data_IF_366232393991
#
_entry.id   IF_366232393991
#
_cell.length_a   1.000
_cell.length_b   1.000
_cell.length_c   1.000
_cell.angle_alpha   90.00
_cell.angle_beta   90.00
_cell.angle_gamma   90.00
#
_symmetry.space_group_name_H-M   'P 1'
#
loop_
_entity.id
_entity.type
_entity.pdbx_description
1 polymer ?
#
# COMPACT_ATOMS: atom_id res chain seq x y z
N UNK A 1 -71.12 7.46 -6.22
CA UNK A 1 -70.52 6.50 -5.68
C UNK A 1 -68.86 6.10 -5.74
N UNK A 2 -68.52 6.93 -4.63
CA UNK A 2 -67.90 6.73 -3.28
C UNK A 2 -66.55 5.74 -3.12
N UNK A 3 -65.56 6.64 -3.01
CA UNK A 3 -65.00 6.17 -1.64
C UNK A 3 -64.23 5.28 -1.57
N UNK A 4 -62.77 5.69 -0.78
CA UNK A 4 -61.94 6.10 0.13
C UNK A 4 -60.49 6.26 -0.65
N UNK A 5 -59.29 7.31 -0.18
CA UNK A 5 -59.41 7.89 1.00
C UNK A 5 -58.20 7.28 1.64
N UNK A 6 -56.72 7.23 1.85
CA UNK A 6 -56.35 7.56 3.02
C UNK A 6 -54.65 8.43 2.85
N UNK A 7 -54.29 9.54 2.99
CA UNK A 7 -54.57 10.44 3.90
C UNK A 7 -52.77 10.90 4.08
N UNK A 8 -51.99 11.97 3.31
CA UNK A 8 -50.77 12.11 3.67
C UNK A 8 -51.46 13.57 4.16
N UNK A 9 -51.46 13.96 5.54
CA UNK A 9 -51.42 15.33 5.82
C UNK A 9 -50.43 15.32 6.68
N UNK A 10 -49.07 16.26 7.01
CA UNK A 10 -49.33 17.52 7.24
C UNK A 10 -47.83 17.51 7.05
N UNK A 11 -46.94 18.77 6.67
CA UNK A 11 -47.05 20.00 6.94
C UNK A 11 -46.45 21.08 6.15
N UNK A 12 -47.63 22.35 6.36
CA UNK A 12 -47.05 23.80 6.45
C UNK A 12 -45.81 23.94 5.52
N UNK A 13 -46.03 24.93 4.29
CA UNK A 13 -45.31 26.10 3.97
C UNK A 13 -44.99 27.66 4.63
N UNK A 14 -44.17 27.99 4.57
CA UNK A 14 -43.78 29.19 4.46
C UNK A 14 -43.44 30.05 5.61
N UNK A 15 -43.05 31.31 6.06
CA UNK A 15 -41.79 31.85 5.15
C UNK A 15 -40.78 32.52 6.22
N UNK A 16 -39.51 33.17 5.26
CA UNK A 16 -38.63 34.18 5.43
C UNK A 16 -38.46 35.06 6.86
N UNK A 17 -37.71 34.66 7.74
CA UNK A 17 -37.11 35.87 8.66
C UNK A 17 -35.45 36.25 8.35
N UNK A 18 -34.88 37.37 7.64
CA UNK A 18 -33.71 37.80 7.92
C UNK A 18 -32.44 37.57 8.00
N UNK A 19 -31.32 37.51 7.24
CA UNK A 19 -30.28 37.42 7.54
C UNK A 19 -29.53 38.73 8.38
N UNK A 20 -28.78 38.44 9.43
CA UNK A 20 -27.83 39.68 9.81
C UNK A 20 -26.90 38.95 9.73
N UNK A 21 -25.53 39.56 9.68
CA UNK A 21 -24.13 38.86 10.22
C UNK A 21 -23.68 39.61 11.29
N UNK A 22 -23.17 38.39 11.96
CA UNK A 22 -22.13 38.60 12.61
C UNK A 22 -21.19 37.50 12.44
N UNK A 23 -20.01 37.53 11.87
CA UNK A 23 -18.97 36.03 11.80
C UNK A 23 -18.38 36.44 13.27
N UNK A 24 -18.43 35.35 13.97
CA UNK A 24 -17.11 35.06 15.24
C UNK A 24 -17.22 33.00 15.18
N UNK A 25 -15.83 32.98 14.62
CA UNK A 25 -15.44 31.60 14.17
C UNK A 25 -15.31 31.04 15.83
N UNK A 26 -15.97 29.95 15.52
CA UNK A 26 -15.99 28.98 16.45
C UNK A 26 -14.41 27.96 16.54
N UNK A 27 -14.54 27.57 18.04
CA UNK A 27 -12.96 26.77 17.90
C UNK A 27 -13.08 25.41 17.62
N UNK A 28 -11.72 25.25 16.85
CA UNK A 28 -11.52 23.70 16.15
C UNK A 28 -11.38 22.61 17.48
N UNK A 29 -12.88 21.73 17.14
CA UNK A 29 -13.12 20.55 17.63
C UNK A 29 -12.24 19.48 17.46
N UNK A 30 -10.64 19.19 18.02
CA UNK A 30 -10.26 18.26 17.74
C UNK A 30 -10.12 16.83 18.70
N UNK A 31 -10.50 15.85 17.64
CA UNK A 31 -11.09 14.16 17.69
C UNK A 31 -10.08 13.97 18.83
N UNK A 32 -10.34 13.63 19.66
CA UNK A 32 -9.57 13.54 21.15
C UNK A 32 -10.59 13.05 22.04
N UNK A 33 -11.94 12.16 21.81
CA UNK A 33 -12.71 12.08 22.75
C UNK A 33 -12.98 10.77 22.10
N UNK A 34 -12.32 10.00 20.56
CA UNK A 34 -12.89 8.61 20.58
C UNK A 34 -11.99 7.95 20.95
N UNK A 35 -10.55 8.26 21.93
CA UNK A 35 -10.26 6.91 22.42
C UNK A 35 -9.93 6.92 24.58
N UNK A 36 -11.57 7.31 24.56
CA UNK A 36 -11.79 7.29 25.98
C UNK A 36 -12.69 5.95 26.12
N UNK A 37 -12.73 5.19 25.17
CA UNK A 37 -14.05 4.16 25.40
C UNK A 37 -13.58 2.68 25.13
N UNK A 38 -12.68 2.13 25.97
CA UNK A 38 -12.48 0.92 25.41
C UNK A 38 -11.92 0.48 26.91
N UNK A 39 -13.43 -0.04 27.81
CA UNK A 39 -13.08 -0.80 29.00
C UNK A 39 -12.44 -2.33 29.16
N UNK A 40 -11.66 -2.86 28.24
CA UNK A 40 -10.62 -4.34 28.52
C UNK A 40 -8.86 -3.81 28.48
N UNK A 41 -8.61 -4.63 29.64
CA UNK A 41 -7.22 -4.31 29.65
C UNK A 41 -6.48 -4.34 28.50
N UNK A 42 -5.92 -3.33 28.01
CA UNK A 42 -4.04 -3.58 27.44
C UNK A 42 -3.33 -2.02 27.87
N UNK A 43 -1.98 -2.25 28.90
CA UNK A 43 -1.24 -1.44 28.56
C UNK A 43 -1.47 -0.24 27.80
N UNK A 44 -1.49 1.51 27.66
CA UNK A 44 -1.20 2.19 27.18
C UNK A 44 -0.02 2.43 26.60
N UNK A 45 0.20 1.95 25.84
CA UNK A 45 1.85 1.68 25.10
C UNK A 45 2.19 3.57 25.01
N UNK A 46 3.34 3.79 26.24
CA UNK A 46 3.68 5.08 26.55
C UNK A 46 4.57 5.11 25.90
N UNK A 47 5.26 4.77 24.33
CA UNK A 47 5.67 4.81 23.36
C UNK A 47 5.20 5.50 22.11
N UNK A 48 3.79 5.11 22.06
CA UNK A 48 2.99 5.21 20.88
C UNK A 48 2.25 6.82 21.44
N UNK A 49 2.10 6.68 22.52
CA UNK A 49 1.83 8.18 22.83
C UNK A 49 2.56 9.49 22.91
N UNK A 50 4.23 8.65 22.72
CA UNK A 50 4.96 9.65 23.18
C UNK A 50 5.41 10.12 22.06
N UNK A 51 5.61 9.62 21.02
CA UNK A 51 5.82 9.57 19.69
C UNK A 51 4.78 9.97 19.25
N UNK A 52 3.07 10.21 19.45
CA UNK A 52 2.06 11.16 19.06
C UNK A 52 2.40 12.83 19.61
N UNK A 53 2.88 12.42 20.89
CA UNK A 53 3.26 14.41 21.31
C UNK A 53 4.33 14.46 21.00
N UNK A 54 5.31 13.83 20.38
CA UNK A 54 6.72 14.51 20.02
C UNK A 54 6.13 15.18 18.83
N UNK A 55 5.17 14.49 17.26
CA UNK A 55 4.69 15.34 16.75
C UNK A 55 4.11 16.59 16.74
N UNK A 56 3.35 16.53 17.66
CA UNK A 56 2.59 17.56 17.96
C UNK A 56 3.92 19.09 18.75
N UNK A 57 4.95 18.57 18.90
CA UNK A 57 5.65 19.52 19.19
C UNK A 57 6.46 20.27 18.28
N UNK A 58 6.79 19.48 17.02
CA UNK A 58 7.18 20.21 15.70
C UNK A 58 6.63 21.73 15.05
N UNK A 59 7.48 22.48 14.46
CA UNK A 59 7.53 23.62 13.92
C UNK A 59 5.98 23.07 12.71
N UNK A 60 5.00 24.10 12.35
CA UNK A 60 4.82 24.02 11.04
C UNK A 60 5.17 23.51 10.13
N UNK A 61 5.88 24.36 9.97
CA UNK A 61 7.08 23.13 8.65
C UNK A 61 7.24 22.24 8.48
N UNK A 62 8.24 21.38 10.08
CA UNK A 62 8.80 20.02 10.28
C UNK A 62 6.86 19.41 9.87
N UNK A 63 6.49 19.49 10.25
CA UNK A 63 4.55 18.89 10.20
C UNK A 63 4.27 18.78 8.58
N UNK A 64 4.56 19.87 8.13
CA UNK A 64 4.42 20.16 6.09
C UNK A 64 5.37 18.79 5.50
N UNK A 65 6.64 19.34 6.02
CA UNK A 65 7.41 18.62 5.63
C UNK A 65 7.52 16.64 5.51
N UNK A 66 6.75 16.26 6.67
CA UNK A 66 6.58 14.94 7.04
C UNK A 66 5.51 14.29 6.48
N UNK A 67 4.36 15.13 6.31
CA UNK A 67 3.01 15.36 5.83
C UNK A 67 3.33 14.96 3.97
N UNK A 68 4.34 15.81 3.57
CA UNK A 68 4.66 15.37 2.28
C UNK A 68 5.28 14.24 1.77
N UNK A 69 5.93 14.02 3.09
CA UNK A 69 6.86 12.24 3.02
C UNK A 69 6.05 11.97 2.85
N UNK A 70 4.81 11.45 3.47
CA UNK A 70 3.96 10.20 4.02
C UNK A 70 2.82 10.00 3.00
N UNK A 71 2.79 11.04 2.03
CA UNK A 71 1.82 11.53 1.12
C UNK A 71 3.14 10.95 -0.30
N UNK A 72 4.36 11.04 -0.22
CA UNK A 72 5.05 10.50 -1.15
C UNK A 72 4.96 8.97 -0.99
N UNK A 73 5.66 8.69 -0.03
CA UNK A 73 5.56 6.78 0.55
C UNK A 73 4.13 6.03 0.20
N UNK A 74 3.22 6.83 0.26
CA UNK A 74 1.72 5.92 -0.41
C UNK A 74 1.49 6.20 -1.34
N UNK A 75 2.10 7.13 -2.94
CA UNK A 75 2.07 7.37 -3.77
C UNK A 75 2.91 6.04 -4.60
N UNK A 76 4.31 6.27 -3.90
CA UNK A 76 5.12 5.02 -4.22
C UNK A 76 4.49 3.75 -3.90
N UNK A 77 4.39 3.50 -3.06
CA UNK A 77 3.04 1.78 -2.41
C UNK A 77 2.56 1.54 -3.46
N UNK A 78 1.09 2.71 -3.65
CA UNK A 78 0.37 2.75 -4.53
C UNK A 78 0.59 2.15 -5.92
N UNK A 79 1.63 2.79 -6.49
CA UNK A 79 2.57 2.42 -8.27
C UNK A 79 3.28 1.32 -8.14
N UNK A 80 4.00 0.32 -6.92
CA UNK A 80 4.40 -0.78 -6.69
C UNK A 80 3.52 -1.45 -6.99
N UNK A 81 2.46 -1.69 -5.74
CA UNK A 81 1.06 -2.28 -5.72
C UNK A 81 0.57 -2.36 -7.17
N UNK A 82 0.30 -1.58 -7.99
CA UNK A 82 -0.40 -1.33 -9.35
C UNK A 82 0.31 -2.14 -10.26
N UNK A 83 1.72 -2.01 -10.41
CA UNK A 83 2.59 -2.91 -11.02
C UNK A 83 2.68 -4.04 -10.68
N UNK A 84 2.81 -4.72 -9.54
CA UNK A 84 2.70 -6.47 -9.10
C UNK A 84 1.51 -6.90 -9.66
N UNK A 85 0.18 -6.24 -9.33
CA UNK A 85 -0.76 -6.97 -9.92
C UNK A 85 -1.02 -6.68 -10.65
N UNK A 86 -0.80 -5.96 -12.11
CA UNK A 86 -0.66 -6.01 -13.02
C UNK A 86 -0.24 -7.34 -13.85
N UNK A 87 1.19 -8.02 -13.48
CA UNK A 87 1.53 -9.19 -13.28
C UNK A 87 0.86 -10.45 -12.90
N UNK A 88 0.71 -10.20 -11.68
CA UNK A 88 -0.25 -11.58 -10.85
C UNK A 88 -1.30 -11.42 -11.41
N UNK A 89 -2.44 -10.46 -11.70
CA UNK A 89 -3.63 -10.68 -12.32
C UNK A 89 -3.93 -12.23 -13.55
N UNK A 90 -2.55 -12.12 -14.20
CA UNK A 90 -2.40 -13.35 -15.33
C UNK A 90 -2.71 -14.72 -14.08
N UNK A 91 -2.32 -14.61 -13.15
CA UNK A 91 -2.28 -15.61 -12.31
C UNK A 91 -3.53 -16.06 -11.64
N UNK A 92 -4.55 -14.79 -11.68
CA UNK A 92 -5.73 -15.08 -10.81
C UNK A 92 -5.21 -14.23 -9.25
N UNK A 93 -4.49 -14.18 -8.87
CA UNK A 93 -3.42 -13.87 -7.72
C UNK A 93 -3.59 -11.75 -7.63
N UNK A 94 -3.98 -11.37 -6.53
CA UNK A 94 -4.06 -9.56 -6.22
C UNK A 94 -3.20 -9.45 -4.46
N UNK A 95 -2.49 -8.35 -4.85
CA UNK A 95 -1.84 -7.71 -3.20
C UNK A 95 -3.07 -6.79 -3.05
N UNK A 96 -3.41 -6.58 -1.76
CA UNK A 96 -3.78 -5.59 -0.83
C UNK A 96 -2.91 -4.97 -0.39
N UNK A 97 -2.06 -5.93 0.20
CA UNK A 97 -0.59 -4.90 1.73
C UNK A 97 0.27 -5.71 0.94
N UNK A 98 1.11 -4.91 0.39
CA UNK A 98 2.64 -4.82 -0.42
C UNK A 98 3.31 -5.33 1.08
N UNK A 99 3.16 -4.90 2.11
CA UNK A 99 4.05 -5.50 3.23
C UNK A 99 3.60 -6.74 4.13
N UNK A 100 2.35 -6.62 4.43
CA UNK A 100 1.82 -8.26 4.47
C UNK A 100 1.96 -9.46 3.62
N UNK A 101 1.09 -9.23 2.34
CA UNK A 101 1.26 -10.14 1.41
C UNK A 101 2.27 -10.81 0.91
N UNK A 102 3.34 -10.24 0.92
CA UNK A 102 5.24 -10.50 0.40
C UNK A 102 5.67 -11.04 1.25
N UNK A 103 5.33 -11.20 2.63
CA UNK A 103 5.93 -12.09 3.72
C UNK A 103 6.14 -13.42 3.68
N UNK A 104 5.00 -14.63 2.44
CA UNK A 104 5.46 -15.74 2.70
C UNK A 104 6.10 -15.76 1.78
N UNK A 105 6.81 -15.33 0.60
CA UNK A 105 7.04 -14.94 -0.64
C UNK A 105 6.52 -15.82 -2.05
N UNK A 106 5.25 -16.13 -1.29
CA UNK A 106 4.24 -16.99 -2.49
C UNK A 106 3.84 -15.83 -3.78
N UNK A 107 3.66 -14.71 -3.29
CA UNK A 107 3.56 -13.93 -4.36
C UNK A 107 4.75 -13.00 -4.92
N UNK A 108 5.80 -12.93 -4.84
CA UNK A 108 7.08 -12.83 -4.82
C UNK A 108 7.81 -13.90 -6.30
N UNK A 109 7.51 -15.26 -5.59
CA UNK A 109 7.48 -16.18 -6.43
C UNK A 109 6.64 -16.33 -7.89
N UNK A 110 5.61 -16.09 -7.77
CA UNK A 110 4.45 -15.94 -8.47
C UNK A 110 4.67 -14.50 -9.36
N UNK A 111 4.98 -13.48 -9.25
CA UNK A 111 5.38 -12.38 -9.86
C UNK A 111 6.64 -12.81 -11.05
N UNK A 112 7.99 -13.25 -10.47
CA UNK A 112 9.01 -13.89 -11.35
C UNK A 112 8.69 -15.04 -12.43
N UNK A 113 7.50 -15.78 -12.03
CA UNK A 113 7.27 -16.92 -12.44
C UNK A 113 6.34 -16.03 -13.95
N UNK A 114 5.67 -15.20 -13.56
CA UNK A 114 4.86 -14.19 -14.39
C UNK A 114 5.84 -13.34 -15.63
N UNK A 115 7.02 -12.90 -15.16
CA UNK A 115 8.10 -12.29 -15.50
C UNK A 115 8.81 -12.75 -16.64
N UNK A 116 8.86 -14.19 -16.19
CA UNK A 116 10.56 -14.90 -16.89
C UNK A 116 9.48 -15.91 -17.49
N UNK A 117 8.12 -16.30 -17.27
CA UNK A 117 7.85 -17.67 -17.68
C UNK A 117 8.35 -19.05 -17.32
N UNK A 118 9.23 -18.79 -16.11
CA UNK A 118 10.06 -20.18 -15.84
C UNK A 118 9.44 -20.70 -14.33
N UNK A 119 9.47 -21.61 -13.87
CA UNK A 119 9.19 -22.27 -12.59
C UNK A 119 9.86 -22.33 -11.76
N UNK A 120 9.84 -21.72 -10.38
CA UNK A 120 11.11 -21.38 -9.42
C UNK A 120 10.62 -22.25 -8.61
N UNK A 121 9.04 -23.06 -8.64
CA UNK A 121 9.13 -24.33 -6.90
C UNK A 121 8.83 -23.21 -5.95
N UNK A 122 7.89 -23.92 -5.22
CA UNK A 122 7.44 -22.96 -3.89
C UNK A 122 6.91 -24.20 -2.97
N UNK A 123 7.07 -23.82 -1.82
CA UNK A 123 6.90 -24.19 -0.48
C UNK A 123 5.56 -23.61 -0.20
N UNK A 124 4.54 -24.63 0.23
CA UNK A 124 3.32 -23.99 0.77
C UNK A 124 3.00 -24.89 2.30
N UNK A 125 4.18 -25.28 3.09
CA UNK A 125 3.94 -24.92 4.62
C UNK A 125 4.09 -23.74 5.37
N UNK A 126 3.29 -23.38 5.74
CA UNK A 126 3.03 -22.11 7.07
C UNK A 126 3.88 -22.39 7.75
N UNK A 127 4.88 -22.11 7.80
CA UNK A 127 5.86 -21.48 8.94
C UNK A 127 7.02 -20.51 8.33
N UNK A 128 7.51 -19.57 9.30
CA UNK A 128 8.42 -18.91 8.89
C UNK A 128 9.75 -19.31 8.51
N UNK A 129 10.09 -20.83 9.24
CA UNK A 129 11.23 -21.19 8.04
C UNK A 129 11.00 -21.58 6.64
N UNK A 130 9.36 -22.01 6.32
CA UNK A 130 9.57 -22.12 5.02
C UNK A 130 9.30 -20.83 4.23
N UNK A 131 8.59 -19.55 4.75
CA UNK A 131 8.56 -18.36 4.34
C UNK A 131 10.04 -17.87 4.25
N UNK A 132 11.31 -18.09 4.73
CA UNK A 132 12.78 -17.92 4.71
C UNK A 132 13.14 -18.21 3.19
N UNK A 133 12.57 -19.47 3.35
CA UNK A 133 13.27 -20.52 2.10
C UNK A 133 12.46 -20.06 0.75
N UNK A 134 11.17 -19.71 0.72
CA UNK A 134 10.61 -19.04 -0.63
C UNK A 134 10.92 -17.88 -1.14
N UNK A 135 11.41 -16.77 -0.14
CA UNK A 135 12.22 -15.52 -0.13
C UNK A 135 13.74 -15.90 -0.45
N UNK A 136 14.54 -16.66 -0.02
CA UNK A 136 15.78 -17.19 -0.31
C UNK A 136 16.08 -17.66 -1.38
N UNK A 137 14.89 -18.33 -1.88
CA UNK A 137 14.70 -18.77 -3.40
C UNK A 137 14.07 -17.63 -4.51
N UNK A 138 13.42 -17.07 -4.56
CA UNK A 138 13.14 -15.48 -5.09
C UNK A 138 14.91 -14.97 -5.30
N UNK A 139 15.44 -14.43 -3.81
CA UNK A 139 16.99 -14.00 -3.84
C UNK A 139 18.03 -14.29 -4.59
N UNK A 140 18.16 -15.47 -4.87
CA UNK A 140 18.75 -16.93 -5.22
C UNK A 140 18.85 -16.42 -7.07
N UNK A 141 17.33 -16.54 -7.46
CA UNK A 141 16.89 -16.57 -8.46
C UNK A 141 17.18 -14.98 -9.29
N UNK A 142 17.32 -14.34 -8.43
CA UNK A 142 17.92 -12.67 -8.89
C UNK A 142 19.13 -12.40 -9.35
N UNK A 143 19.82 -13.48 -7.81
CA UNK A 143 21.14 -13.41 -8.14
C UNK A 143 21.87 -14.31 -9.72
N UNK A 144 21.24 -15.46 -9.98
CA UNK A 144 21.41 -16.29 -10.68
C UNK A 144 20.98 -15.14 -12.13
N UNK A 145 19.96 -14.57 -12.32
CA UNK A 145 20.08 -13.41 -13.29
C UNK A 145 21.06 -12.01 -13.57
N UNK A 146 22.15 -12.54 -12.72
CA UNK A 146 23.09 -11.28 -12.64
C UNK A 146 22.57 -10.09 -12.06
N UNK A 147 21.21 -10.01 -11.11
CA UNK A 147 20.86 -8.64 -10.56
C UNK A 147 21.58 -8.36 -9.27
N UNK A 148 22.29 -7.73 -8.87
CA UNK A 148 22.94 -7.44 -7.76
C UNK A 148 22.03 -7.02 -6.69
N UNK A 149 21.95 -7.46 -5.80
CA UNK A 149 21.39 -7.78 -4.66
C UNK A 149 22.26 -7.35 -3.48
N UNK A 150 22.27 -6.31 -3.02
CA UNK A 150 22.71 -5.51 -2.06
C UNK A 150 22.05 -5.46 -0.60
N UNK A 151 22.95 -5.63 0.91
CA UNK A 151 22.03 -5.61 2.14
C UNK A 151 20.07 -5.88 2.31
N UNK A 152 19.75 -6.79 1.23
CA UNK A 152 18.34 -7.81 1.60
C UNK A 152 18.74 -8.57 2.15
N UNK A 153 17.93 -9.01 3.37
CA UNK A 153 18.48 -10.81 3.92
C UNK A 153 16.73 -11.20 3.74
N UNK A 154 16.31 -12.60 3.98
CA UNK A 154 15.22 -13.26 3.52
C UNK A 154 14.39 -12.97 4.76
N UNK A 155 14.66 -12.98 6.07
CA UNK A 155 14.37 -12.46 7.47
C UNK A 155 13.88 -11.27 7.25
N UNK A 156 14.35 -10.25 7.06
CA UNK A 156 13.43 -8.80 6.65
C UNK A 156 12.27 -8.63 6.17
N UNK A 157 12.18 -9.39 4.66
CA UNK A 157 11.15 -9.51 4.10
C UNK A 157 10.08 -10.46 4.87
N UNK A 158 10.77 -11.55 5.42
CA UNK A 158 9.39 -12.06 5.37
C UNK A 158 8.99 -11.35 7.47
N UNK A 159 9.59 -10.39 7.44
CA UNK A 159 9.28 -9.52 9.10
C UNK A 159 8.12 -8.34 8.43
N UNK A 160 8.21 -7.82 7.09
CA UNK A 160 7.31 -7.12 6.46
C UNK A 160 8.19 -5.39 6.65
N UNK A 161 9.70 -5.55 6.76
CA UNK A 161 10.30 -4.34 6.47
C UNK A 161 9.96 -3.34 5.39
N UNK A 162 9.31 -2.36 5.76
CA UNK A 162 8.56 -1.38 4.91
C UNK A 162 9.82 -1.08 3.49
N UNK A 163 10.86 -0.65 3.84
CA UNK A 163 11.92 -0.15 3.39
C UNK A 163 12.88 -1.62 2.57
N UNK A 164 12.75 -1.92 3.02
CA UNK A 164 13.51 -3.32 1.94
C UNK A 164 12.81 -4.12 1.33
N UNK A 165 11.38 -4.14 1.89
CA UNK A 165 10.21 -4.63 1.05
C UNK A 165 10.17 -3.91 -0.51
N UNK A 166 10.19 -2.91 0.02
CA UNK A 166 9.98 -1.69 -1.78
C UNK A 166 11.00 -1.67 -2.43
N UNK A 167 12.72 -1.88 -1.51
CA UNK A 167 14.05 -1.73 -2.35
C UNK A 167 13.99 -3.17 -3.14
N UNK A 168 13.46 -4.58 -2.41
CA UNK A 168 13.12 -5.51 -3.66
C UNK A 168 12.15 -5.41 -4.78
N UNK A 169 11.34 -4.92 -4.49
CA UNK A 169 10.41 -4.83 -5.32
C UNK A 169 10.92 -4.20 -6.48
N UNK A 170 11.40 -2.52 -5.95
CA UNK A 170 12.09 -1.52 -7.29
C UNK A 170 12.89 -2.32 -8.56
N UNK A 171 14.12 -2.83 -7.40
CA UNK A 171 14.82 -4.02 -7.86
C UNK A 171 14.63 -4.93 -9.37
N UNK A 172 13.02 -5.70 -8.83
CA UNK A 172 12.58 -6.37 -9.61
C UNK A 172 12.09 -5.48 -11.09
N UNK A 173 11.18 -4.57 -10.52
CA UNK A 173 10.27 -3.49 -11.75
C UNK A 173 11.51 -2.90 -12.63
N UNK A 174 12.96 -2.45 -12.30
CA UNK A 174 14.06 -1.78 -13.08
C UNK A 174 14.66 -2.61 -13.79
N UNK A 175 14.74 -4.03 -13.52
CA UNK A 175 15.57 -4.91 -14.35
C UNK A 175 14.64 -5.22 -15.24
N UNK A 176 13.38 -6.04 -14.88
CA UNK A 176 12.46 -6.31 -15.85
C UNK A 176 11.55 -4.86 -16.90
N UNK A 177 11.35 -4.39 -16.48
CA UNK A 177 11.22 -2.92 -17.20
C UNK A 177 12.55 -2.78 -18.20
N UNK A 178 13.40 -2.05 -18.07
CA UNK A 178 14.29 -1.55 -18.80
C UNK A 178 14.82 -3.04 -19.48
N UNK A 179 14.52 -4.50 -19.56
CA UNK A 179 15.17 -5.57 -20.10
C UNK A 179 13.42 -5.51 -21.25
N UNK A 180 12.36 -5.28 -21.16
CA UNK A 180 11.00 -5.18 -22.23
C UNK A 180 11.84 -4.20 -22.85
N UNK A 181 12.02 -2.99 -22.43
CA UNK A 181 12.21 -1.84 -23.68
C UNK A 181 13.54 -1.70 -24.39
N UNK A 182 14.39 -2.61 -23.96
CA UNK A 182 15.44 -2.47 -24.54
C UNK A 182 15.16 -3.79 -25.95
N UNK A 183 14.67 -4.76 -25.71
CA UNK A 183 14.01 -6.14 -26.23
C UNK A 183 13.42 -5.28 -27.86
N UNK A 184 12.31 -4.57 -27.18
CA UNK A 184 11.33 -4.06 -27.93
C UNK A 184 12.20 -2.95 -29.51
N UNK A 185 13.48 -2.04 -28.63
CA UNK A 185 13.72 -1.39 -29.17
C UNK A 185 14.58 -2.02 -30.56
N UNK A 186 15.02 -3.66 -30.26
CA UNK A 186 15.99 -4.40 -31.07
C UNK A 186 15.20 -4.81 -32.01
N UNK A 187 13.75 -5.38 -31.72
CA UNK A 187 12.90 -5.94 -32.59
C UNK A 187 12.02 -4.84 -33.70
N UNK A 188 12.01 -3.32 -33.18
CA UNK A 188 12.21 -2.32 -34.59
C UNK A 188 12.95 -2.32 -35.05
N UNK A 189 14.38 -1.87 -34.52
CA UNK A 189 15.41 -1.82 -35.56
C UNK A 189 15.29 -3.17 -36.74
N UNK A 190 15.28 -4.25 -36.36
CA UNK A 190 15.65 -5.37 -37.09
C UNK A 190 14.27 -5.72 -37.88
N UNK A 191 12.79 -4.78 -37.89
CA UNK A 191 11.80 -4.38 -38.72
C UNK A 191 11.91 -3.42 -39.47
N UNK A 192 12.71 -2.21 -39.20
CA UNK A 192 12.77 -1.16 -40.44
C UNK A 192 14.62 -1.74 -41.02
N UNK A 193 14.88 -1.88 -40.84
CA UNK A 193 16.47 -2.26 -41.04
C UNK A 193 16.56 -3.44 -42.74
N UNK A 194 15.19 -3.31 -43.15
CA UNK A 194 14.74 -4.58 -44.44
C UNK A 194 14.24 -3.42 -45.35
#
# INVERSE_FOLDING_TARGET
>A
MMSDKMDNLRCFSQPLIHFNETNNLTPVSLPILSLLNDNSRNSVNLDKVHLSLSVLRLDPADRAVIKIADERDAIQKKAFTNWVNQHLVKRNCWVQDLFLDLRNGYLLVRLLECLTNEVLGLEYIESRVHWIQNIQRVLDFLRYRGIRIVNIRADEIVDGNPKLTLGLIWIIILHFQLAELIENQTKLQSKYSC
#
